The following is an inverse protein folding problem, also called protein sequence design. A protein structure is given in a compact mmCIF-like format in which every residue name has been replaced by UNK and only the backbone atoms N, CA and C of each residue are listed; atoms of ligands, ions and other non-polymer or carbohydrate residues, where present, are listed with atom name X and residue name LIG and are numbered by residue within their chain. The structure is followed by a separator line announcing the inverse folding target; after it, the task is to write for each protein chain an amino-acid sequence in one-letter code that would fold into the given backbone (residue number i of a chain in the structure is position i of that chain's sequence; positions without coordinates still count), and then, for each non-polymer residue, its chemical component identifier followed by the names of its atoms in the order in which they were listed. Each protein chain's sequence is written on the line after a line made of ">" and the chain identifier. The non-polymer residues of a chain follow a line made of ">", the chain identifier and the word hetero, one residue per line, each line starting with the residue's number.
data_IF_712181306889
#
_entry.id   IF_712181306889
#
_cell.length_a   1.000
_cell.length_b   1.000
_cell.length_c   1.000
_cell.angle_alpha   90.00
_cell.angle_beta   90.00
_cell.angle_gamma   90.00
#
_symmetry.space_group_name_H-M   'P 1'
#
loop_
_entity.id
_entity.type
_entity.pdbx_description
1 polymer ?
#
# COMPACT_ATOMS: atom_id res chain seq x y z
N UNK A 1 2.34 55.53 32.40
CA UNK A 1 3.40 54.49 31.53
C UNK A 1 2.96 53.11 31.06
N UNK A 2 2.34 52.84 30.08
CA UNK A 2 1.67 51.47 29.49
C UNK A 2 2.53 50.82 28.89
N UNK A 3 2.30 49.65 29.79
CA UNK A 3 3.25 48.41 29.22
C UNK A 3 2.72 47.43 28.66
N UNK A 4 3.29 47.51 26.90
CA UNK A 4 2.74 47.01 26.40
C UNK A 4 2.97 45.20 26.47
N UNK A 5 2.83 44.20 27.12
CA UNK A 5 3.09 43.10 26.85
C UNK A 5 2.69 42.00 25.74
N UNK A 6 3.34 41.63 24.93
CA UNK A 6 3.68 41.34 23.16
C UNK A 6 3.30 39.91 23.25
N UNK A 7 2.61 39.26 23.41
CA UNK A 7 2.25 37.76 23.54
C UNK A 7 2.95 37.19 22.07
N UNK A 8 4.01 36.32 22.30
CA UNK A 8 4.33 35.96 20.97
C UNK A 8 4.12 34.38 21.17
N UNK A 9 2.99 34.38 20.36
CA UNK A 9 2.49 32.99 19.76
C UNK A 9 3.02 32.25 18.50
N UNK A 10 4.14 31.55 19.05
CA UNK A 10 4.98 30.53 18.38
C UNK A 10 4.13 29.24 17.91
N UNK A 11 3.76 29.57 16.75
CA UNK A 11 2.93 28.68 16.30
C UNK A 11 4.26 27.35 15.91
N UNK A 12 4.25 26.41 16.66
CA UNK A 12 4.76 25.16 16.32
C UNK A 12 4.30 24.57 14.90
N UNK A 13 5.16 25.05 13.83
CA UNK A 13 4.61 24.06 12.72
C UNK A 13 4.89 22.77 13.09
N UNK A 14 4.18 21.78 13.19
CA UNK A 14 4.47 20.26 13.47
C UNK A 14 5.28 20.00 12.08
N UNK A 15 6.67 19.85 12.45
CA UNK A 15 7.35 18.65 11.27
C UNK A 15 6.23 17.64 10.25
N UNK A 16 6.41 18.15 9.35
CA UNK A 16 5.87 17.00 8.93
C UNK A 16 6.72 16.00 8.71
N UNK A 17 6.39 14.43 9.42
CA UNK A 17 6.90 13.99 9.58
C UNK A 17 7.16 12.84 8.19
N UNK A 18 8.61 13.14 7.78
CA UNK A 18 8.65 12.64 7.14
C UNK A 18 8.97 10.56 7.11
N UNK A 19 7.88 10.13 6.67
CA UNK A 19 7.87 8.94 6.93
C UNK A 19 8.51 8.27 6.15
N UNK A 20 10.27 8.77 6.37
CA UNK A 20 10.75 7.75 5.65
C UNK A 20 11.10 6.46 6.28
N UNK A 21 10.79 5.48 5.66
CA UNK A 21 10.62 4.23 6.65
C UNK A 21 11.82 3.46 6.39
N UNK A 22 11.59 3.43 8.08
CA UNK A 22 13.32 3.11 8.61
C UNK A 22 13.37 1.13 8.48
N UNK A 23 12.24 0.88 7.86
CA UNK A 23 12.13 -0.68 7.62
C UNK A 23 12.94 -0.95 6.51
N UNK A 24 14.18 -1.91 6.40
CA UNK A 24 14.26 -2.54 5.44
C UNK A 24 13.29 -3.16 4.32
N UNK A 25 13.15 -3.42 3.31
CA UNK A 25 12.66 -3.85 2.18
C UNK A 25 12.20 -5.15 2.82
N UNK A 26 11.07 -5.79 3.27
CA UNK A 26 10.52 -7.05 3.37
C UNK A 26 10.54 -8.12 2.89
N UNK A 27 10.96 -9.18 2.77
CA UNK A 27 11.23 -10.63 1.96
C UNK A 27 11.65 -10.43 0.22
N UNK A 28 12.89 -9.34 0.09
CA UNK A 28 13.36 -9.26 -1.40
C UNK A 28 12.48 -8.33 -1.81
N UNK A 29 11.72 -7.99 -1.53
CA UNK A 29 10.41 -6.41 -2.33
C UNK A 29 11.37 -5.51 -2.99
N UNK A 30 12.57 -5.11 -2.77
CA UNK A 30 13.49 -4.28 -3.29
C UNK A 30 13.95 -4.89 -4.69
N UNK A 31 13.57 -5.78 -5.23
CA UNK A 31 14.02 -6.42 -6.32
C UNK A 31 12.84 -7.07 -7.11
N UNK A 32 11.65 -7.46 -6.73
CA UNK A 32 10.68 -8.23 -7.56
C UNK A 32 9.14 -7.92 -6.81
N UNK A 33 8.66 -8.39 -7.48
CA UNK A 33 6.53 -8.18 -6.73
C UNK A 33 6.70 -10.15 -6.41
N UNK A 34 5.76 -10.28 -4.86
CA UNK A 34 5.77 -11.25 -4.94
C UNK A 34 4.61 -11.86 -4.04
N UNK A 35 3.62 -12.52 -4.87
CA UNK A 35 2.05 -13.15 -4.64
C UNK A 35 1.75 -13.80 -4.44
N UNK A 36 1.01 -14.27 -3.14
CA UNK A 36 0.51 -15.50 -2.51
C UNK A 36 -0.88 -15.51 -2.51
N UNK A 37 -1.26 -16.63 -2.31
CA UNK A 37 -2.79 -16.99 -2.39
C UNK A 37 -2.90 -17.55 -1.18
N UNK A 38 -3.44 -16.58 -0.13
CA UNK A 38 -4.09 -16.58 1.09
C UNK A 38 -5.00 -17.73 1.51
N UNK A 39 -5.57 -18.76 1.07
CA UNK A 39 -6.37 -19.77 1.13
C UNK A 39 -6.46 -20.52 0.50
N UNK A 40 -6.12 -21.80 0.80
CA UNK A 40 -6.22 -23.18 0.03
C UNK A 40 -7.64 -23.89 -0.44
N UNK A 41 -7.81 -24.14 -1.13
CA UNK A 41 -9.54 -25.24 -1.66
C UNK A 41 -10.37 -24.04 -2.11
N UNK A 42 -9.87 -23.08 -2.52
CA UNK A 42 -10.93 -21.62 -2.66
C UNK A 42 -11.64 -22.46 -4.69
N UNK A 43 -12.50 -21.73 -4.37
CA UNK A 43 -12.90 -21.80 -6.25
C UNK A 43 -12.29 -22.05 -7.77
N UNK A 44 -11.13 -20.95 -7.49
CA UNK A 44 -10.39 -20.57 -8.05
C UNK A 44 -8.87 -20.29 -8.01
N UNK A 45 -7.99 -20.67 -8.94
CA UNK A 45 -6.85 -20.32 -8.65
C UNK A 45 -6.31 -19.44 -9.36
N UNK A 46 -5.24 -18.81 -8.39
CA UNK A 46 -4.74 -17.32 -8.99
C UNK A 46 -3.09 -18.17 -9.47
N UNK A 47 -2.89 -17.52 -11.00
CA UNK A 47 -1.10 -18.54 -11.43
C UNK A 47 -0.60 -17.52 -11.66
N UNK A 48 -0.74 -16.46 -11.90
CA UNK A 48 -0.03 -14.93 -11.90
C UNK A 48 -0.69 -13.92 -11.22
N UNK A 49 0.01 -12.67 -10.59
CA UNK A 49 0.18 -10.99 -10.43
C UNK A 49 1.20 -10.58 -11.01
N UNK A 50 0.40 -9.86 -12.12
CA UNK A 50 1.30 -8.85 -12.32
C UNK A 50 1.11 -6.87 -12.31
N UNK A 51 1.97 -6.45 -12.44
CA UNK A 51 2.07 -5.34 -12.48
C UNK A 51 2.26 -4.32 -13.64
N UNK A 52 1.19 -3.34 -14.28
CA UNK A 52 1.65 -3.24 -16.02
C UNK A 52 1.04 -1.73 -15.55
N UNK A 53 1.71 -0.70 -16.91
CA UNK A 53 1.16 0.59 -17.11
C UNK A 53 0.14 0.36 -17.70
N UNK A 54 -0.97 1.16 -18.29
CA UNK A 54 -1.95 1.56 -18.89
C UNK A 54 -1.38 0.62 -20.57
N UNK A 55 -0.07 1.06 -20.78
CA UNK A 55 0.21 0.36 -22.29
C UNK A 55 0.51 -0.61 -22.26
N UNK A 56 0.23 -1.87 -21.11
CA UNK A 56 0.26 -3.09 -20.82
C UNK A 56 2.18 -3.02 -20.56
N UNK A 57 2.96 -2.29 -20.57
CA UNK A 57 4.34 -2.69 -20.06
C UNK A 57 4.31 -2.82 -18.78
N UNK A 58 5.26 -3.90 -17.80
CA UNK A 58 5.46 -4.38 -16.82
C UNK A 58 6.35 -3.14 -16.10
N UNK A 59 5.80 -3.03 -14.74
CA UNK A 59 5.78 -1.55 -14.34
C UNK A 59 6.42 -2.50 -12.79
N UNK A 60 7.81 -2.21 -12.39
CA UNK A 60 8.52 -2.95 -11.00
C UNK A 60 9.60 -2.10 -10.48
N UNK A 61 9.79 -1.16 -9.42
CA UNK A 61 8.90 -0.75 -8.67
C UNK A 61 7.78 -0.22 -8.96
N UNK A 62 6.06 0.00 -8.17
CA UNK A 62 5.10 0.61 -8.12
C UNK A 62 5.49 2.21 -7.80
N UNK A 63 5.15 3.18 -8.40
CA UNK A 63 5.30 4.58 -7.62
C UNK A 63 3.44 4.76 -7.90
N UNK A 64 2.74 4.78 -6.62
CA UNK A 64 1.62 4.18 -6.30
C UNK A 64 0.76 6.07 -6.19
N UNK A 65 1.74 7.10 -6.87
CA UNK A 65 1.08 8.43 -7.19
C UNK A 65 0.57 8.18 -9.00
N UNK A 66 1.03 7.63 -8.99
CA UNK A 66 0.41 7.05 -10.56
C UNK A 66 -0.57 5.81 -10.90
N UNK A 67 -1.10 5.91 -11.76
CA UNK A 67 -2.29 4.85 -12.09
C UNK A 67 -1.32 3.41 -12.42
N UNK A 68 -1.60 2.66 -12.03
CA UNK A 68 -0.64 1.32 -12.60
C UNK A 68 -2.07 0.38 -12.62
N UNK A 69 -1.94 -0.96 -13.48
CA UNK A 69 -2.68 -1.99 -13.44
C UNK A 69 -2.28 -3.26 -12.73
N UNK A 70 -3.65 -4.13 -11.71
CA UNK A 70 -3.07 -5.37 -11.45
C UNK A 70 -3.18 -6.47 -12.13
N UNK A 71 -3.00 -7.35 -12.73
CA UNK A 71 -3.13 -8.18 -13.71
C UNK A 71 -3.29 -9.22 -13.34
N UNK A 72 -4.25 -9.57 -12.82
CA UNK A 72 -4.76 -11.12 -12.56
C UNK A 72 -4.62 -12.60 -13.13
N UNK A 73 -3.83 -13.46 -13.81
CA UNK A 73 -4.73 -14.41 -13.98
C UNK A 73 -4.74 -15.44 -13.53
N UNK A 74 -6.14 -16.24 -13.47
CA UNK A 74 -6.71 -17.04 -12.51
C UNK A 74 -7.75 -18.06 -13.30
N UNK A 75 -7.79 -19.12 -13.03
CA UNK A 75 -8.45 -20.04 -13.58
C UNK A 75 -9.71 -20.90 -12.25
N UNK A 76 -11.20 -20.62 -13.01
CA UNK A 76 -12.29 -21.32 -11.83
C UNK A 76 -12.55 -22.71 -12.47
N UNK A 77 -12.38 -23.83 -10.93
CA UNK A 77 -12.46 -24.38 -11.44
C UNK A 77 -14.10 -25.01 -10.76
N UNK A 78 -14.83 -24.37 -10.53
CA UNK A 78 -16.35 -24.50 -10.48
C UNK A 78 -17.01 -24.00 -10.73
N UNK A 79 -18.19 -23.01 -10.38
CA UNK A 79 -19.62 -22.99 -11.24
C UNK A 79 -19.05 -22.06 -11.58
N UNK A 80 -19.70 -21.17 -12.99
CA UNK A 80 -19.70 -19.93 -13.22
C UNK A 80 -19.96 -18.72 -12.56
N UNK A 81 -19.27 -17.75 -12.12
CA UNK A 81 -19.48 -16.64 -11.91
C UNK A 81 -19.58 -15.39 -13.02
N UNK A 82 -20.81 -14.56 -12.54
CA UNK A 82 -21.20 -13.84 -12.96
C UNK A 82 -21.61 -12.39 -12.50
N UNK A 83 -20.90 -11.95 -11.19
CA UNK A 83 -20.83 -10.71 -10.74
C UNK A 83 -19.55 -11.07 -9.93
N UNK A 84 -18.14 -10.92 -10.61
CA UNK A 84 -17.11 -10.81 -10.00
C UNK A 84 -16.57 -9.26 -9.44
N UNK A 85 -16.05 -9.40 -7.82
CA UNK A 85 -16.13 -8.37 -7.35
C UNK A 85 -14.69 -8.09 -6.67
N UNK A 86 -14.28 -7.06 -6.90
CA UNK A 86 -12.34 -7.01 -5.78
C UNK A 86 -12.25 -6.16 -5.25
N UNK A 87 -12.31 -6.26 -3.74
CA UNK A 87 -11.55 -5.40 -2.85
C UNK A 87 -10.04 -5.35 -2.53
N UNK A 88 -9.37 -4.28 -2.55
CA UNK A 88 -8.18 -3.95 -2.39
C UNK A 88 -7.84 -3.34 -1.32
N UNK A 89 -6.95 -3.45 -0.48
CA UNK A 89 -6.32 -3.04 0.83
C UNK A 89 -5.03 -2.68 0.53
N UNK A 90 -4.39 -1.66 0.77
CA UNK A 90 -2.90 -1.36 0.39
C UNK A 90 -2.29 -1.60 2.43
N UNK A 91 -1.19 -2.01 2.10
CA UNK A 91 -0.67 -1.77 3.50
C UNK A 91 1.06 -1.12 3.17
N UNK A 92 0.98 -0.50 4.07
CA UNK A 92 2.47 0.00 3.88
C UNK A 92 3.35 -0.44 5.21
N UNK A 93 4.55 -1.02 4.72
CA UNK A 93 5.62 -1.59 5.80
C UNK A 93 6.40 -0.50 6.69
N UNK A 94 6.14 -0.18 7.82
CA UNK A 94 6.67 1.00 8.96
C UNK A 94 6.82 0.79 10.12
N UNK A 95 7.87 1.34 10.34
CA UNK A 95 7.94 0.95 12.16
C UNK A 95 6.89 1.87 12.96
N UNK A 96 6.60 1.44 14.19
CA UNK A 96 5.44 2.47 14.89
C UNK A 96 5.80 3.20 15.56
N UNK A 97 5.15 4.53 15.82
CA UNK A 97 5.54 5.90 16.57
C UNK A 97 6.62 5.30 17.82
N UNK A 98 6.13 4.15 18.40
CA UNK A 98 6.47 3.70 19.82
C UNK A 98 7.67 2.82 19.62
N UNK A 99 7.45 1.92 18.41
CA UNK A 99 8.49 0.86 18.13
C UNK A 99 8.89 1.17 17.39
N UNK A 100 10.69 0.03 17.52
CA UNK A 100 11.65 0.23 16.30
C UNK A 100 10.85 -1.22 15.65
N UNK A 101 10.03 -1.82 15.80
CA UNK A 101 9.43 -3.29 15.09
C UNK A 101 8.65 -2.92 13.60
N UNK A 102 9.13 -3.35 12.76
CA UNK A 102 8.50 -3.50 11.48
C UNK A 102 7.57 -3.98 10.96
N UNK A 103 6.37 -3.20 11.02
CA UNK A 103 4.81 -4.00 10.73
C UNK A 103 4.02 -3.37 9.41
N UNK A 104 3.26 -4.16 9.43
CA UNK A 104 2.08 -3.80 8.53
C UNK A 104 1.07 -2.82 8.45
N UNK A 105 1.06 -1.61 8.61
CA UNK A 105 0.42 -0.57 8.59
C UNK A 105 -0.71 -0.30 7.72
N UNK A 106 -2.16 -0.37 7.89
CA UNK A 106 -3.36 -0.56 6.97
C UNK A 106 -3.46 1.21 5.89
N UNK A 107 -2.68 1.28 5.01
CA UNK A 107 -3.40 2.67 4.36
C UNK A 107 -4.58 2.91 4.18
N UNK A 108 -5.46 3.66 4.86
CA UNK A 108 -6.45 4.26 4.67
C UNK A 108 -7.43 4.59 3.41
N UNK A 109 -8.32 3.68 2.19
CA UNK A 109 -8.23 4.38 0.63
C UNK A 109 -9.29 5.23 0.94
N UNK A 110 -10.21 5.00 1.75
CA UNK A 110 -11.38 5.89 2.27
C UNK A 110 -12.48 5.59 0.97
N UNK A 111 -12.39 4.10 0.88
CA UNK A 111 -13.14 3.06 -0.68
C UNK A 111 -12.73 4.06 -1.51
N UNK A 112 -11.68 4.70 -2.20
CA UNK A 112 -11.24 4.87 -3.69
C UNK A 112 -11.12 3.93 -3.99
N UNK A 113 -10.97 2.66 -3.99
CA UNK A 113 -10.44 1.25 -4.34
C UNK A 113 -11.60 -0.02 -4.52
#
# INVERSE_FOLDING_TARGET
>A
MLFFLTLITVALAKPVVDHAANCPFPNGTDKALHSYICAAGEQFTVSSIDTTDAAGNTVYPIDPRKPFVLRLNAYNHGQQIDDNRVNVRIFEYESGMTSSDCTWVNVPTFGLL
#
